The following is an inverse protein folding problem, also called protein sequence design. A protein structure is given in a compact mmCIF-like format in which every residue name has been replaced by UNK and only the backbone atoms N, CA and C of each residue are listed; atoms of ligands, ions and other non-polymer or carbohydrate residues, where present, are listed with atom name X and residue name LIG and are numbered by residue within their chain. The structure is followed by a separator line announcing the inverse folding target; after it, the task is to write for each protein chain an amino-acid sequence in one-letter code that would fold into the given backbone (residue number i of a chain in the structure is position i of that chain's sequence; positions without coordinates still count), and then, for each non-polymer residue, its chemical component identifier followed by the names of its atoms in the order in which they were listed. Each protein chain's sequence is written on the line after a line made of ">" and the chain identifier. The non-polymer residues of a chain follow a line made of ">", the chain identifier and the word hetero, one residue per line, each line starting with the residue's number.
data_IF_010525872164
#
_entry.id   IF_010525872164
#
_cell.length_a   1.000
_cell.length_b   1.000
_cell.length_c   1.000
_cell.angle_alpha   90.00
_cell.angle_beta   90.00
_cell.angle_gamma   90.00
#
_symmetry.space_group_name_H-M   'P 1'
#
loop_
_entity.id
_entity.type
_entity.pdbx_description
1 polymer ?
#
# COMPACT_ATOMS: atom_id res chain seq x y z
N UNK A 1 -37.76 52.34 -36.13
CA UNK A 1 -37.93 51.59 -34.84
C UNK A 1 -36.63 50.52 -34.65
N UNK A 2 -35.47 50.95 -34.07
CA UNK A 2 -34.87 49.89 -33.48
C UNK A 2 -35.26 49.49 -32.49
N UNK A 3 -35.36 47.87 -32.02
CA UNK A 3 -35.33 47.73 -30.84
C UNK A 3 -33.85 47.04 -30.27
N UNK A 4 -33.27 47.75 -29.50
CA UNK A 4 -31.94 47.60 -28.85
C UNK A 4 -32.35 46.52 -27.43
N UNK A 5 -31.88 44.93 -27.54
CA UNK A 5 -31.90 44.10 -26.87
C UNK A 5 -30.74 44.51 -25.83
N UNK A 6 -30.69 44.93 -24.20
CA UNK A 6 -29.82 44.77 -23.02
C UNK A 6 -29.81 43.56 -22.53
N UNK A 7 -28.67 42.81 -22.61
CA UNK A 7 -28.20 41.92 -21.77
C UNK A 7 -27.29 41.31 -22.71
N UNK A 8 -26.25 41.32 -23.06
CA UNK A 8 -25.02 40.65 -23.41
C UNK A 8 -23.78 41.42 -23.06
N UNK A 9 -23.73 40.97 -22.00
CA UNK A 9 -21.92 41.14 -21.43
C UNK A 9 -21.25 40.36 -21.94
N UNK A 10 -20.60 41.45 -23.39
CA UNK A 10 -19.87 40.88 -24.48
C UNK A 10 -18.51 40.54 -23.12
N UNK A 11 -18.22 39.97 -22.84
CA UNK A 11 -16.81 39.44 -22.41
C UNK A 11 -15.30 39.54 -23.69
N UNK A 12 -14.48 40.66 -22.72
CA UNK A 12 -13.57 40.99 -24.03
C UNK A 12 -13.02 39.85 -24.05
N UNK A 13 -12.39 39.30 -25.46
CA UNK A 13 -12.01 38.10 -26.21
C UNK A 13 -10.80 38.27 -25.75
N UNK A 14 -9.73 39.01 -25.68
CA UNK A 14 -8.51 38.99 -24.51
C UNK A 14 -8.90 38.21 -22.90
N UNK A 15 -9.85 38.27 -22.20
CA UNK A 15 -10.40 37.73 -21.33
C UNK A 15 -10.86 35.99 -21.11
N UNK A 16 -11.18 35.46 -22.13
CA UNK A 16 -11.36 34.16 -22.23
C UNK A 16 -10.07 33.75 -23.09
N UNK A 17 -8.99 34.14 -23.85
CA UNK A 17 -8.00 33.80 -24.31
C UNK A 17 -7.15 33.53 -22.91
N UNK A 18 -7.02 34.83 -22.19
CA UNK A 18 -5.79 34.60 -20.76
C UNK A 18 -6.25 33.39 -20.08
N UNK A 19 -8.02 32.94 -20.05
CA UNK A 19 -8.44 32.21 -19.21
C UNK A 19 -8.15 30.85 -19.45
N UNK A 20 -7.97 30.81 -20.92
CA UNK A 20 -7.86 29.57 -21.62
C UNK A 20 -5.99 28.96 -21.41
N UNK A 21 -5.26 30.36 -21.40
CA UNK A 21 -3.89 30.39 -21.27
C UNK A 21 -3.82 29.29 -20.12
N UNK A 22 -4.00 30.45 -18.82
CA UNK A 22 -4.07 29.90 -17.59
C UNK A 22 -4.12 28.20 -17.33
N UNK A 23 -5.54 28.25 -18.02
CA UNK A 23 -5.90 26.35 -17.60
C UNK A 23 -5.06 25.94 -18.53
N UNK A 24 -4.06 26.00 -19.45
CA UNK A 24 -3.48 24.80 -20.24
C UNK A 24 -2.27 24.89 -19.47
N UNK A 25 -1.85 26.27 -18.91
CA UNK A 25 -0.57 26.30 -18.26
C UNK A 25 -0.83 25.51 -17.12
N UNK A 26 -1.92 25.64 -16.03
CA UNK A 26 -2.24 24.95 -15.00
C UNK A 26 -1.91 22.92 -15.20
N UNK A 27 -2.62 22.67 -16.43
CA UNK A 27 -2.45 21.74 -16.92
C UNK A 27 -1.34 20.94 -17.04
N UNK A 28 -0.39 21.71 -17.92
CA UNK A 28 1.09 21.03 -18.09
C UNK A 28 1.81 20.73 -16.82
N UNK A 29 1.61 21.99 -15.56
CA UNK A 29 2.64 21.84 -14.62
C UNK A 29 1.82 20.78 -13.71
N UNK A 30 0.25 20.04 -13.66
CA UNK A 30 -0.21 19.38 -12.89
C UNK A 30 0.35 18.21 -13.82
N UNK A 31 0.50 18.03 -14.88
CA UNK A 31 0.65 16.51 -15.68
C UNK A 31 2.32 16.08 -15.22
N UNK A 32 3.45 17.17 -15.30
CA UNK A 32 4.69 17.09 -14.96
C UNK A 32 4.92 16.76 -13.67
N UNK A 33 3.84 17.36 -12.58
CA UNK A 33 3.94 16.99 -11.15
C UNK A 33 3.59 15.46 -11.10
N UNK A 34 2.41 15.46 -11.58
CA UNK A 34 2.23 13.55 -11.50
C UNK A 34 3.54 12.58 -11.74
N UNK A 35 3.65 12.76 -13.23
CA UNK A 35 4.97 12.60 -13.89
C UNK A 35 6.16 12.27 -12.76
N UNK A 36 6.64 13.13 -12.45
CA UNK A 36 7.46 13.25 -11.68
C UNK A 36 7.01 12.39 -10.19
N UNK A 37 5.97 12.37 -9.06
CA UNK A 37 5.76 11.67 -8.31
C UNK A 37 5.96 10.32 -8.72
N UNK A 38 5.46 9.68 -10.17
CA UNK A 38 5.41 7.70 -10.43
C UNK A 38 6.76 7.86 -10.51
N UNK A 39 7.53 8.61 -11.09
CA UNK A 39 9.44 8.07 -11.55
C UNK A 39 9.75 8.54 -9.79
N UNK A 40 9.76 9.34 -9.16
CA UNK A 40 10.44 9.67 -8.01
C UNK A 40 10.33 8.35 -7.59
N UNK A 41 8.75 7.80 -7.17
CA UNK A 41 8.43 6.94 -6.24
C UNK A 41 9.31 5.76 -6.72
N UNK A 42 9.06 5.13 -8.28
CA UNK A 42 9.41 4.37 -8.58
C UNK A 42 11.28 4.05 -8.75
N UNK A 43 11.93 5.22 -8.55
CA UNK A 43 13.22 5.15 -8.59
C UNK A 43 13.59 5.15 -6.83
N UNK A 44 13.14 6.19 -5.87
CA UNK A 44 13.62 5.77 -4.72
C UNK A 44 12.78 4.64 -3.74
N UNK A 45 11.96 3.78 -4.34
CA UNK A 45 11.81 2.27 -4.15
C UNK A 45 12.91 1.41 -4.33
N UNK A 46 14.09 1.49 -5.51
CA UNK A 46 14.62 0.10 -5.70
C UNK A 46 15.98 -0.10 -4.86
N UNK A 47 15.81 0.79 -3.59
CA UNK A 47 16.82 0.20 -2.88
C UNK A 47 15.81 -1.28 -1.48
N UNK A 48 14.33 -1.14 -2.09
CA UNK A 48 13.23 -2.48 -1.70
C UNK A 48 14.43 -3.29 -2.73
N UNK A 49 14.21 -3.52 -3.52
CA UNK A 49 14.93 -4.51 -4.52
C UNK A 49 16.12 -5.36 -4.00
N UNK A 50 16.89 -4.59 -3.60
CA UNK A 50 18.20 -4.99 -2.76
C UNK A 50 17.74 -6.16 -1.39
N UNK A 51 16.64 -5.30 -0.67
CA UNK A 51 16.18 -5.66 0.76
C UNK A 51 15.85 -6.72 0.41
N UNK A 52 14.87 -7.20 -0.53
CA UNK A 52 14.05 -7.77 -0.86
C UNK A 52 14.98 -9.37 -1.56
N UNK A 53 15.83 -8.97 -2.45
CA UNK A 53 17.00 -10.44 -3.22
C UNK A 53 18.13 -10.00 -1.58
N UNK A 54 18.04 -9.63 -0.68
CA UNK A 54 18.81 -10.36 0.80
C UNK A 54 18.07 -10.93 1.45
N UNK A 55 17.03 -10.67 1.72
CA UNK A 55 15.67 -11.73 2.29
C UNK A 55 15.80 -12.82 1.82
N UNK A 56 15.68 -12.91 0.59
CA UNK A 56 15.67 -14.23 -0.74
C UNK A 56 17.04 -15.14 -0.32
N UNK A 57 18.16 -14.43 -0.34
CA UNK A 57 19.34 -14.79 -0.06
C UNK A 57 19.22 -15.71 0.90
N UNK A 58 18.91 -15.46 1.93
CA UNK A 58 19.14 -15.65 3.71
C UNK A 58 17.98 -17.05 3.57
N UNK A 59 17.15 -16.95 2.64
CA UNK A 59 15.83 -17.67 2.89
C UNK A 59 16.16 -19.13 2.15
N UNK A 60 17.51 -18.91 1.04
CA UNK A 60 17.63 -19.69 0.23
C UNK A 60 19.38 -20.63 1.13
N UNK A 61 19.59 -19.85 1.76
CA UNK A 61 20.79 -20.08 2.90
C UNK A 61 20.47 -21.17 3.85
N UNK A 62 18.97 -21.87 4.18
CA UNK A 62 18.54 -22.70 4.80
C UNK A 62 19.03 -23.77 4.46
N UNK A 63 19.21 -24.69 5.63
CA UNK A 63 19.63 -25.92 5.26
C UNK A 63 18.48 -27.00 5.15
N UNK A 64 18.08 -28.14 4.83
CA UNK A 64 16.97 -29.15 4.69
C UNK A 64 16.14 -29.18 6.48
N UNK A 65 17.13 -29.32 7.55
CA UNK A 65 17.09 -29.36 8.80
C UNK A 65 16.48 -28.14 9.27
N UNK A 66 17.06 -26.58 8.76
CA UNK A 66 17.15 -25.36 9.19
C UNK A 66 15.25 -25.53 8.90
N UNK A 67 15.07 -25.56 8.24
CA UNK A 67 13.67 -25.34 6.86
C UNK A 67 12.45 -26.42 8.14
N UNK A 68 13.03 -27.54 7.88
CA UNK A 68 12.23 -28.62 9.00
C UNK A 68 11.79 -28.04 10.77
N UNK A 69 12.90 -27.89 11.13
CA UNK A 69 13.07 -27.24 12.38
C UNK A 69 12.38 -25.87 12.76
N UNK A 70 12.38 -25.00 11.64
CA UNK A 70 11.86 -23.87 11.36
C UNK A 70 10.28 -24.16 11.03
N UNK A 71 9.32 -24.87 10.25
CA UNK A 71 8.42 -25.43 9.80
C UNK A 71 7.91 -25.70 11.43
N UNK A 72 8.60 -26.26 11.71
CA UNK A 72 7.51 -27.28 13.35
C UNK A 72 8.23 -26.53 14.54
N UNK A 73 8.40 -25.69 14.80
CA UNK A 73 8.74 -24.77 15.59
C UNK A 73 7.76 -24.00 15.36
N UNK A 74 7.78 -22.96 14.52
CA UNK A 74 5.67 -22.56 13.93
C UNK A 74 4.85 -22.70 14.17
N UNK A 75 4.72 -24.20 13.44
CA UNK A 75 3.86 -24.93 13.61
C UNK A 75 3.14 -25.06 15.16
N UNK A 76 4.24 -25.78 15.86
CA UNK A 76 3.99 -25.90 17.74
C UNK A 76 3.84 -24.81 18.20
N UNK A 77 4.27 -23.82 17.77
CA UNK A 77 4.20 -21.95 18.84
C UNK A 77 2.63 -21.60 17.78
N UNK A 78 2.37 -21.87 16.78
CA UNK A 78 0.89 -21.55 16.28
C UNK A 78 -0.31 -22.08 17.27
N UNK A 79 -0.21 -23.40 17.47
CA UNK A 79 -1.27 -24.13 18.38
C UNK A 79 -1.19 -23.59 19.57
N UNK A 80 0.12 -23.55 19.76
CA UNK A 80 0.30 -22.91 21.35
C UNK A 80 -0.45 -21.48 21.91
N UNK A 81 -0.81 -20.78 20.56
CA UNK A 81 -1.03 -18.82 20.23
C UNK A 81 -2.30 -18.95 20.67
N UNK A 82 -3.36 -19.57 20.81
CA UNK A 82 -4.43 -19.76 21.01
C UNK A 82 -5.28 -18.66 19.58
N UNK A 83 -4.24 -18.94 18.68
CA UNK A 83 -4.73 -18.15 17.03
C UNK A 83 -6.17 -19.04 16.08
N UNK A 84 -5.84 -20.44 17.02
CA UNK A 84 -6.37 -21.38 15.97
C UNK A 84 -7.86 -20.73 16.56
N UNK A 85 -8.03 -20.76 18.05
CA UNK A 85 -9.66 -20.97 18.44
C UNK A 85 -9.74 -19.54 18.30
N UNK A 86 -9.42 -18.54 17.86
CA UNK A 86 -9.24 -17.24 17.21
C UNK A 86 -10.01 -17.46 15.45
N UNK A 87 -9.88 -18.61 14.78
CA UNK A 87 -9.93 -19.19 13.14
C UNK A 87 -9.12 -18.75 12.69
N UNK A 88 -7.81 -18.63 13.34
CA UNK A 88 -6.89 -18.19 12.05
C UNK A 88 -6.15 -20.02 11.63
N UNK A 89 -6.31 -19.45 10.55
CA UNK A 89 -5.68 -20.95 9.46
C UNK A 89 -4.56 -21.10 9.01
N UNK A 90 -3.61 -21.73 9.11
CA UNK A 90 -2.55 -21.62 8.13
C UNK A 90 -2.85 -22.57 6.63
N UNK A 91 -2.70 -21.76 5.63
CA UNK A 91 -2.68 -22.04 4.26
C UNK A 91 -1.07 -22.09 3.56
N UNK A 92 -0.79 -23.75 3.13
CA UNK A 92 0.31 -23.58 2.08
C UNK A 92 0.15 -23.35 1.08
N UNK A 93 0.36 -23.19 -0.05
CA UNK A 93 0.37 -22.52 -1.06
C UNK A 93 1.31 -22.91 -2.30
N UNK A 94 0.96 -23.84 -2.92
CA UNK A 94 1.97 -24.48 -4.25
C UNK A 94 1.47 -24.36 -5.75
N UNK A 95 2.26 -24.74 -6.57
CA UNK A 95 1.87 -25.03 -8.17
C UNK A 95 0.87 -25.81 -8.08
N UNK A 96 0.42 -26.87 -7.30
CA UNK A 96 -0.62 -27.67 -7.53
C UNK A 96 -1.83 -27.55 -6.75
N UNK A 97 -1.98 -26.78 -5.75
CA UNK A 97 -3.51 -25.88 -5.47
C UNK A 97 -3.79 -24.58 -5.17
N UNK A 98 -2.81 -23.57 -6.25
CA UNK A 98 -2.51 -22.12 -6.44
C UNK A 98 -3.98 -21.44 -6.86
N UNK A 99 -4.66 -22.46 -7.84
CA UNK A 99 -5.79 -22.64 -8.52
C UNK A 99 -7.27 -22.62 -7.70
N UNK A 100 -7.40 -23.20 -6.32
CA UNK A 100 -8.55 -23.69 -5.71
C UNK A 100 -7.97 -22.70 -4.77
N UNK A 101 -7.56 -22.75 -3.94
CA UNK A 101 -6.84 -21.41 -2.99
C UNK A 101 -7.23 -20.02 -3.63
N UNK A 102 -7.41 -20.00 -4.71
CA UNK A 102 -7.43 -18.47 -5.19
C UNK A 102 -8.84 -18.33 -5.62
N UNK A 103 -9.91 -19.43 -6.11
CA UNK A 103 -11.01 -19.25 -6.51
C UNK A 103 -11.85 -19.33 -4.93
N UNK A 104 -11.47 -20.08 -3.98
CA UNK A 104 -12.09 -19.88 -2.37
C UNK A 104 -12.21 -18.65 -2.23
N UNK A 105 -10.81 -17.94 -1.87
CA UNK A 105 -10.42 -16.83 -1.34
C UNK A 105 -11.17 -15.78 -2.28
N UNK A 106 -11.39 -15.88 -3.54
CA UNK A 106 -12.42 -15.27 -4.08
C UNK A 106 -13.83 -14.72 -4.04
N UNK A 107 -13.94 -16.36 -3.53
CA UNK A 107 -15.37 -15.99 -2.79
C UNK A 107 -15.46 -15.58 -1.91
N UNK A 108 -14.80 -15.71 -0.64
CA UNK A 108 -14.91 -15.08 0.39
C UNK A 108 -14.42 -13.69 0.09
N UNK A 109 -14.11 -13.20 -0.56
CA UNK A 109 -13.54 -11.57 -0.83
C UNK A 109 -14.59 -11.16 -1.44
N UNK A 110 -15.65 -11.91 -2.65
CA UNK A 110 -16.83 -11.17 -3.32
C UNK A 110 -17.94 -11.04 -2.18
N UNK A 111 -18.17 -12.53 -1.24
CA UNK A 111 -19.17 -12.15 -0.22
C UNK A 111 -19.16 -11.19 0.56
N UNK A 112 -17.76 -10.60 1.31
CA UNK A 112 -17.76 -9.50 1.96
C UNK A 112 -18.04 -8.41 1.06
N UNK A 113 -17.65 -8.34 -0.22
CA UNK A 113 -17.93 -7.07 -0.84
C UNK A 113 -19.68 -6.71 -1.30
N UNK A 114 -19.72 -8.00 -1.71
CA UNK A 114 -21.33 -7.77 -1.68
C UNK A 114 -22.36 -7.54 -0.89
N UNK A 115 -22.06 -7.51 -0.11
CA UNK A 115 -22.45 -7.41 1.47
C UNK A 115 -22.58 -5.87 1.81
N UNK A 116 -22.09 -4.90 0.44
CA UNK A 116 -21.64 -3.75 0.77
C UNK A 116 -22.54 -3.22 0.19
N UNK A 117 -23.16 -3.91 -1.32
CA UNK A 117 -23.23 -3.13 -2.50
C UNK A 117 -25.05 -3.40 -2.80
N UNK A 118 -25.43 -2.05 -3.26
CA UNK A 118 -27.28 -2.00 -3.07
C UNK A 118 -27.66 -3.43 -4.02
N UNK A 119 -28.68 -3.25 -3.42
CA UNK A 119 -29.35 -4.63 -4.33
C UNK A 119 -29.13 -4.30 -5.62
N UNK A 120 -30.20 -3.09 -6.17
CA UNK A 120 -30.37 -3.12 -7.85
C UNK A 120 -28.86 -3.02 -8.54
N UNK A 121 -27.62 -2.79 -7.96
CA UNK A 121 -26.43 -2.82 -9.16
C UNK A 121 -26.05 -4.39 -8.69
N UNK A 122 -26.37 -5.25 -8.10
CA UNK A 122 -26.42 -6.98 -7.90
C UNK A 122 -27.13 -7.24 -8.94
N UNK A 123 -28.24 -6.61 -9.41
CA UNK A 123 -29.29 -7.53 -10.34
C UNK A 123 -28.50 -7.01 -11.99
N UNK A 124 -27.77 -6.29 -12.27
CA UNK A 124 -27.40 -6.09 -13.30
C UNK A 124 -26.67 -7.73 -14.00
N UNK A 125 -27.04 -7.72 -15.47
CA UNK A 125 -26.40 -8.54 -15.76
C UNK A 125 -24.86 -8.87 -16.08
N UNK A 126 -24.22 -10.03 -15.17
CA UNK A 126 -22.90 -9.53 -15.87
C UNK A 126 -22.09 -8.85 -14.46
N UNK A 127 -22.70 -8.68 -13.34
CA UNK A 127 -22.08 -7.69 -12.05
C UNK A 127 -21.48 -8.92 -11.64
N UNK A 128 -22.04 -10.08 -11.33
CA UNK A 128 -20.85 -10.99 -10.35
C UNK A 128 -19.35 -11.20 -11.26
N UNK A 129 -19.96 -11.54 -12.56
CA UNK A 129 -18.19 -11.84 -13.16
C UNK A 129 -17.42 -10.71 -13.22
N UNK A 130 -18.25 -9.27 -13.44
CA UNK A 130 -17.66 -8.18 -13.94
C UNK A 130 -16.18 -8.39 -12.61
N UNK A 131 -17.00 -8.26 -11.21
CA UNK A 131 -16.26 -8.13 -9.68
C UNK A 131 -15.46 -9.78 -9.67
N UNK A 132 -15.73 -10.89 -9.80
CA UNK A 132 -15.26 -12.22 -9.40
C UNK A 132 -13.67 -12.65 -10.29
N UNK A 133 -14.43 -12.12 -11.74
CA UNK A 133 -13.17 -12.33 -12.56
C UNK A 133 -11.69 -11.60 -12.47
N UNK A 134 -11.67 -10.08 -12.25
CA UNK A 134 -10.94 -9.04 -11.70
C UNK A 134 -9.78 -9.61 -10.37
N UNK A 135 -10.98 -9.86 -9.56
CA UNK A 135 -10.95 -10.31 -8.33
C UNK A 135 -10.07 -11.70 -7.74
N UNK A 136 -10.19 -12.91 -8.77
CA UNK A 136 -9.62 -13.42 -9.02
C UNK A 136 -8.39 -13.63 -10.10
N UNK A 137 -8.28 -13.10 -11.05
CA UNK A 137 -6.72 -12.26 -11.43
C UNK A 137 -5.90 -12.01 -10.61
N UNK A 138 -6.39 -10.89 -9.39
CA UNK A 138 -5.62 -9.98 -8.55
C UNK A 138 -5.17 -11.42 -7.42
N UNK A 139 -5.82 -11.93 -6.78
CA UNK A 139 -5.69 -12.86 -5.75
C UNK A 139 -4.81 -14.34 -5.71
N UNK A 140 -5.20 -14.77 -7.47
CA UNK A 140 -4.51 -15.65 -8.07
C UNK A 140 -2.93 -15.35 -8.67
N UNK A 141 -2.67 -14.02 -8.94
CA UNK A 141 -0.95 -13.27 -9.30
C UNK A 141 -0.35 -12.99 -7.45
N UNK A 142 -1.08 -13.35 -6.68
CA UNK A 142 -0.80 -12.66 -5.13
C UNK A 142 -0.26 -14.52 -4.64
N UNK A 143 -1.54 -15.16 -4.98
CA UNK A 143 -1.34 -17.06 -4.33
C UNK A 143 0.46 -17.03 -5.09
N UNK A 144 0.15 -17.07 -6.57
CA UNK A 144 1.59 -17.59 -7.46
C UNK A 144 2.43 -17.41 -7.01
N UNK A 145 2.50 -15.63 -5.96
CA UNK A 145 3.97 -15.65 -5.73
C UNK A 145 4.10 -16.57 -4.40
N UNK A 146 3.53 -16.57 -3.56
CA UNK A 146 3.25 -17.67 -2.62
C UNK A 146 4.07 -18.96 -2.75
N UNK A 147 3.38 -19.40 -3.70
CA UNK A 147 3.35 -20.98 -4.98
C UNK A 147 5.17 -21.10 -5.23
N UNK A 148 5.58 -20.19 -5.51
CA UNK A 148 7.16 -20.00 -6.11
C UNK A 148 7.91 -19.62 -5.08
N UNK A 149 7.27 -19.27 -3.33
CA UNK A 149 8.31 -18.81 -2.35
C UNK A 149 8.64 -17.29 -2.38
N UNK A 150 8.40 -17.07 -3.08
CA UNK A 150 8.56 -15.16 -3.41
C UNK A 150 7.77 -14.11 -2.41
N UNK A 151 6.80 -15.00 -1.87
CA UNK A 151 5.99 -14.07 -0.84
C UNK A 151 5.37 -14.96 0.60
N UNK A 152 5.15 -14.59 1.28
CA UNK A 152 4.60 -15.41 2.32
C UNK A 152 3.83 -14.03 3.25
N UNK A 153 2.67 -14.16 3.39
CA UNK A 153 1.37 -13.03 4.05
C UNK A 153 0.71 -13.93 5.18
N UNK A 154 -0.32 -12.78 5.87
CA UNK A 154 -1.12 -12.71 6.64
C UNK A 154 -2.51 -12.27 5.66
N UNK A 155 -3.79 -12.90 5.38
CA UNK A 155 -4.73 -12.24 4.83
C UNK A 155 -5.41 -12.23 6.35
N UNK A 156 -6.05 -11.02 6.51
CA UNK A 156 -7.00 -10.57 7.36
C UNK A 156 -8.20 -10.76 7.28
N UNK A 157 -8.73 -10.75 5.53
CA UNK A 157 -10.21 -10.82 5.00
C UNK A 157 -10.70 -12.34 5.45
N UNK A 158 -9.95 -13.46 5.22
CA UNK A 158 -9.75 -14.78 5.18
C UNK A 158 -9.52 -15.48 6.58
N UNK A 159 -8.69 -14.69 7.35
CA UNK A 159 -8.35 -14.84 8.84
C UNK A 159 -6.63 -15.83 8.57
N UNK A 160 -6.44 -15.97 7.64
CA UNK A 160 -5.20 -17.12 7.24
C UNK A 160 -4.03 -16.47 7.05
N UNK A 161 -2.94 -17.35 7.54
CA UNK A 161 -1.49 -16.98 7.48
C UNK A 161 -0.61 -18.07 6.04
N UNK A 162 -1.01 -17.65 4.95
CA UNK A 162 -0.48 -17.95 3.97
C UNK A 162 1.35 -18.03 3.74
N UNK A 163 1.33 -19.50 3.54
CA UNK A 163 3.22 -19.50 3.29
C UNK A 163 3.23 -20.42 2.25
N UNK A 164 4.10 -20.24 1.58
CA UNK A 164 4.54 -21.44 0.51
C UNK A 164 4.74 -22.46 1.49
N UNK A 165 5.31 -23.65 0.57
CA UNK A 165 5.56 -24.74 0.87
C UNK A 165 6.61 -25.02 1.84
N UNK A 166 6.82 -26.46 2.40
CA UNK A 166 7.69 -26.76 3.44
C UNK A 166 9.09 -26.79 2.19
N UNK A 167 10.24 -26.79 2.56
CA UNK A 167 11.42 -26.46 2.14
C UNK A 167 11.50 -24.91 0.31
N UNK A 168 10.54 -24.64 0.33
CA UNK A 168 10.52 -23.16 -0.44
C UNK A 168 10.14 -22.23 0.13
N UNK A 169 10.77 -21.08 -0.71
CA UNK A 169 11.71 -20.18 -0.17
C UNK A 169 10.76 -19.20 0.68
N UNK A 170 11.69 -18.29 1.60
CA UNK A 170 10.39 -17.29 2.66
C UNK A 170 9.69 -17.36 3.53
N UNK A 171 10.23 -18.98 4.09
CA UNK A 171 9.85 -19.35 5.48
C UNK A 171 10.05 -18.50 6.45
N UNK A 172 11.16 -18.23 6.58
CA UNK A 172 11.89 -16.90 7.89
C UNK A 172 10.78 -15.92 8.43
N UNK A 173 9.88 -15.43 7.63
CA UNK A 173 8.55 -14.55 7.73
C UNK A 173 7.63 -15.37 8.34
N UNK A 174 7.45 -16.31 8.22
CA UNK A 174 6.26 -17.27 9.17
C UNK A 174 5.67 -16.83 10.70
N UNK A 175 6.82 -16.60 11.48
CA UNK A 175 6.77 -15.86 12.48
C UNK A 175 6.10 -14.72 12.41
N UNK A 176 6.78 -13.83 11.65
CA UNK A 176 6.35 -12.40 11.04
C UNK A 176 4.39 -12.31 11.09
N UNK A 177 4.16 -13.25 10.36
CA UNK A 177 3.00 -13.03 9.28
C UNK A 177 2.33 -13.71 10.46
N UNK A 178 2.56 -14.91 11.50
CA UNK A 178 1.97 -14.70 13.01
C UNK A 178 1.49 -13.55 13.74
N UNK A 179 2.93 -12.65 14.23
CA UNK A 179 2.80 -11.43 14.75
C UNK A 179 1.73 -10.48 13.86
N UNK A 180 1.28 -10.37 12.52
CA UNK A 180 0.18 -9.57 11.91
C UNK A 180 -1.15 -10.79 12.46
N UNK A 181 -1.32 -12.30 12.48
CA UNK A 181 -2.46 -12.51 12.72
C UNK A 181 -3.23 -12.35 14.54
N UNK A 182 -1.99 -12.06 15.56
CA UNK A 182 -2.07 -11.75 16.56
C UNK A 182 -2.65 -10.30 16.65
N UNK A 183 -1.70 -9.32 15.68
CA UNK A 183 -2.34 -7.96 15.66
C UNK A 183 -3.99 -7.72 15.43
N UNK A 184 -4.22 -9.00 14.55
CA UNK A 184 -5.87 -8.87 14.46
C UNK A 184 -6.72 -9.34 15.31
N UNK A 185 -6.37 -10.43 15.49
CA UNK A 185 -7.26 -11.38 16.42
C UNK A 185 -7.25 -11.39 17.94
N UNK A 186 -5.70 -10.57 18.81
CA UNK A 186 -5.41 -10.51 19.81
C UNK A 186 -5.57 -9.44 20.61
N UNK A 187 -4.91 -8.24 19.80
CA UNK A 187 -4.41 -6.77 19.88
C UNK A 187 -5.47 -5.93 19.77
N UNK A 188 -6.06 -5.00 20.57
CA UNK A 188 -6.92 -4.32 19.97
C UNK A 188 -6.37 -3.04 19.12
N UNK A 189 -5.01 -3.01 19.98
CA UNK A 189 -4.02 -1.63 19.16
C UNK A 189 -3.41 -2.01 17.27
N UNK A 190 -3.17 -3.48 17.57
CA UNK A 190 -2.72 -3.86 15.84
C UNK A 190 -4.27 -4.16 15.07
N UNK A 191 -5.02 -4.02 15.81
CA UNK A 191 -6.59 -4.37 14.80
C UNK A 191 -7.18 -2.82 14.64
N UNK A 192 -6.78 -1.99 15.24
CA UNK A 192 -6.97 -0.57 14.74
C UNK A 192 -5.88 -0.30 13.49
N UNK A 193 -4.41 -0.49 13.97
CA UNK A 193 -3.46 -0.11 12.97
C UNK A 193 -3.76 -0.81 11.74
N UNK A 194 -4.02 -1.72 11.34
CA UNK A 194 -4.92 -2.91 10.57
C UNK A 194 -5.37 -2.34 9.67
N UNK A 195 -6.93 -1.76 10.42
CA UNK A 195 -7.67 -1.24 9.63
C UNK A 195 -7.59 0.42 9.06
N UNK A 196 -6.56 0.88 9.57
CA UNK A 196 -5.63 2.26 9.06
C UNK A 196 -4.49 2.38 7.76
N UNK A 197 -4.33 0.80 7.55
CA UNK A 197 -2.46 0.13 6.24
C UNK A 197 -3.59 1.65 5.34
N UNK A 198 -5.40 1.27 4.48
CA UNK A 198 -5.17 1.66 3.86
C UNK A 198 -4.51 3.04 3.44
N UNK A 199 -4.62 3.92 4.91
CA UNK A 199 -3.65 5.68 4.70
C UNK A 199 -2.66 5.68 4.51
N UNK A 200 -1.73 4.75 3.97
CA UNK A 200 -0.91 4.43 3.42
C UNK A 200 -0.93 5.01 1.85
N UNK A 201 -1.53 4.64 1.79
CA UNK A 201 -2.68 5.06 0.05
C UNK A 201 -3.18 6.14 -0.39
N UNK A 202 -4.41 6.34 0.64
CA UNK A 202 -5.65 7.07 0.76
C UNK A 202 -4.44 8.58 0.72
N UNK A 203 -3.84 8.73 1.80
CA UNK A 203 -3.47 9.86 2.21
C UNK A 203 -1.87 10.57 1.33
N UNK A 204 -1.38 9.52 1.04
CA UNK A 204 -1.11 10.10 -0.23
C UNK A 204 -1.49 11.11 -1.40
N UNK A 205 -2.21 10.37 -1.53
CA UNK A 205 -3.36 10.40 -3.10
C UNK A 205 -4.29 11.70 -2.53
N UNK A 206 -4.42 11.93 -1.26
CA UNK A 206 -5.24 12.97 -0.75
C UNK A 206 -4.56 14.30 -0.85
N UNK A 207 -3.34 14.00 -0.80
CA UNK A 207 -2.36 15.45 -0.52
C UNK A 207 -2.00 15.71 -1.89
N UNK A 208 -1.30 14.70 -2.80
CA UNK A 208 -1.73 15.35 -4.00
C UNK A 208 -2.60 15.46 -4.90
N UNK A 209 -3.61 15.47 -4.85
CA UNK A 209 -4.84 16.04 -5.66
C UNK A 209 -4.76 17.40 -4.98
N UNK A 210 -4.62 17.19 -3.74
CA UNK A 210 -4.53 19.45 -3.21
C UNK A 210 -3.83 20.11 -3.54
N UNK A 211 -2.68 19.28 -3.37
CA UNK A 211 -1.42 20.40 -4.13
C UNK A 211 -1.19 20.56 -5.39
N UNK A 212 -1.90 19.40 -6.14
CA UNK A 212 -1.80 19.49 -7.49
C UNK A 212 -2.99 20.70 -7.62
N UNK A 213 -4.16 20.59 -7.30
CA UNK A 213 -5.32 21.50 -7.96
C UNK A 213 -4.85 23.15 -7.26
N UNK A 214 -3.84 22.94 -5.98
CA UNK A 214 -3.59 24.80 -5.09
C UNK A 214 -3.22 25.75 -6.34
N UNK A 215 -3.37 26.28 -6.63
CA UNK A 215 -2.40 27.59 -7.54
C UNK A 215 -1.92 28.31 -6.68
N UNK A 216 -0.70 28.75 -7.23
CA UNK A 216 0.76 29.10 -6.80
C UNK A 216 -0.60 30.87 -6.15
N UNK A 217 -0.65 31.14 -4.74
CA UNK A 217 -0.86 32.45 -4.23
C UNK A 217 -0.51 33.78 -5.00
N UNK A 218 -0.41 34.43 -6.02
CA UNK A 218 -0.87 36.01 -6.20
C UNK A 218 -1.20 36.19 -5.05
N UNK A 219 -0.61 37.15 -3.85
CA UNK A 219 -1.33 37.87 -2.76
C UNK A 219 -2.51 38.02 -2.65
N UNK A 220 -2.93 37.19 -1.88
CA UNK A 220 -4.38 37.47 -0.83
C UNK A 220 -4.48 36.65 0.31
N UNK A 221 -5.06 37.76 1.06
CA UNK A 221 -5.59 37.33 2.47
C UNK A 221 -5.96 36.10 3.04
N UNK A 222 -5.93 35.87 4.56
CA UNK A 222 -6.84 35.07 5.17
C UNK A 222 -7.77 34.79 5.03
N UNK A 223 -8.81 33.15 4.66
CA UNK A 223 -9.48 32.67 4.24
C UNK A 223 -9.51 30.91 3.39
N UNK A 224 -10.38 30.23 3.34
CA UNK A 224 -10.06 29.05 2.58
C UNK A 224 -8.36 28.20 1.79
N UNK A 225 -8.32 29.20 0.99
CA UNK A 225 -6.80 29.19 0.49
C UNK A 225 -5.77 28.63 1.55
N UNK A 226 -5.88 29.08 2.82
CA UNK A 226 -4.55 28.49 3.77
C UNK A 226 -4.69 27.25 4.14
N UNK A 227 -5.93 26.71 4.36
CA UNK A 227 -5.62 25.16 4.61
C UNK A 227 -5.10 24.69 3.38
N UNK A 228 -5.70 24.75 2.08
CA UNK A 228 -5.43 23.98 0.63
C UNK A 228 -3.21 24.87 0.42
N UNK A 229 -3.29 25.72 1.00
CA UNK A 229 -2.18 26.00 0.83
C UNK A 229 -0.84 25.43 1.82
N UNK A 230 -1.19 25.22 3.14
CA UNK A 230 -0.49 24.64 4.37
C UNK A 230 -0.42 23.08 3.56
N UNK A 231 -1.33 22.38 3.12
CA UNK A 231 -1.44 20.74 2.33
C UNK A 231 -0.41 21.14 1.26
N UNK A 232 -0.50 21.74 0.72
CA UNK A 232 0.73 21.66 -0.92
C UNK A 232 2.29 22.12 0.06
N UNK A 233 2.28 23.11 1.02
CA UNK A 233 3.71 23.30 1.48
C UNK A 233 3.94 22.31 2.68
N UNK A 234 3.24 21.57 2.94
CA UNK A 234 3.72 20.26 3.69
C UNK A 234 3.59 18.71 3.13
N UNK A 235 3.42 18.74 2.10
CA UNK A 235 2.55 17.36 1.14
C UNK A 235 3.56 16.73 1.25
N UNK A 236 4.81 16.59 1.17
CA UNK A 236 6.16 15.62 1.71
C UNK A 236 5.82 15.18 2.82
N UNK A 237 5.64 15.53 3.62
CA UNK A 237 5.70 15.25 4.98
C UNK A 237 3.94 14.91 5.27
N UNK A 238 3.06 15.27 4.79
CA UNK A 238 1.55 14.59 5.19
C UNK A 238 1.67 13.75 4.27
N UNK A 239 2.10 13.67 3.39
CA UNK A 239 2.14 12.11 2.65
C UNK A 239 3.03 10.97 3.48
N UNK A 240 4.09 10.75 4.00
CA UNK A 240 4.86 10.50 4.57
C UNK A 240 3.82 9.95 5.91
N UNK A 241 3.66 11.00 6.40
CA UNK A 241 2.43 10.64 7.74
C UNK A 241 1.52 9.73 7.79
N UNK A 242 0.84 9.13 5.99
CA UNK A 242 -0.28 8.52 5.73
C UNK A 242 0.39 6.86 6.00
N UNK A 243 1.98 6.47 6.06
CA UNK A 243 2.49 5.19 6.32
C UNK A 243 2.75 4.84 7.83
N UNK A 244 2.88 6.03 8.52
CA UNK A 244 2.60 5.46 10.20
C UNK A 244 1.86 4.56 10.92
N UNK A 245 0.56 4.08 10.60
CA UNK A 245 -0.01 3.19 10.72
C UNK A 245 0.35 2.06 10.45
N UNK A 246 0.61 2.02 9.15
CA UNK A 246 1.43 0.75 8.21
C UNK A 246 2.85 0.41 9.19
N UNK A 247 3.65 1.30 9.00
CA UNK A 247 4.68 1.51 9.67
C UNK A 247 4.65 0.31 11.62
N UNK A 248 3.90 1.01 12.05
CA UNK A 248 3.18 1.49 13.74
C UNK A 248 3.35 -0.53 13.62
N UNK A 249 2.19 -0.62 12.84
CA UNK A 249 1.81 -2.08 12.26
C UNK A 249 2.49 -3.83 12.07
N UNK A 250 3.57 -3.14 11.03
CA UNK A 250 4.41 -3.75 10.82
C UNK A 250 5.64 -3.94 11.87
N UNK A 251 5.24 -2.69 12.83
CA UNK A 251 6.87 -3.22 14.14
C UNK A 251 6.27 -4.01 14.97
N UNK A 252 4.95 -4.17 15.32
CA UNK A 252 4.38 -4.57 16.25
C UNK A 252 4.29 -6.23 15.32
N UNK A 253 3.60 -6.47 14.28
CA UNK A 253 3.85 -7.91 13.96
C UNK A 253 5.33 -8.56 13.96
N UNK A 254 6.50 -7.27 13.82
CA UNK A 254 7.55 -7.90 13.78
C UNK A 254 8.01 -8.23 15.11
N UNK A 255 7.89 -7.68 15.70
CA UNK A 255 7.90 -7.47 17.97
C UNK A 255 7.21 -9.24 18.22
N UNK A 256 5.85 -8.90 17.88
CA UNK A 256 4.97 -10.10 18.29
C UNK A 256 5.67 -11.23 17.02
N UNK A 257 6.10 -11.42 16.59
CA UNK A 257 6.50 -12.63 15.95
C UNK A 257 8.11 -12.83 16.10
N UNK A 258 8.70 -11.92 16.59
CA UNK A 258 10.53 -12.00 17.27
C UNK A 258 10.36 -12.94 18.56
N UNK A 259 9.20 -12.28 19.09
CA UNK A 259 8.95 -13.19 20.84
C UNK A 259 8.78 -14.23 20.50
N UNK A 260 7.71 -14.86 19.65
CA UNK A 260 7.27 -16.05 19.19
C UNK A 260 8.82 -16.95 19.26
N UNK A 261 8.87 -16.68 18.12
CA UNK A 261 10.32 -17.49 17.66
C UNK A 261 11.16 -17.39 18.46
N UNK A 262 11.25 -16.40 19.27
CA UNK A 262 12.29 -16.66 20.39
C UNK A 262 12.23 -17.59 21.62
N UNK A 263 11.15 -17.95 21.96
CA UNK A 263 10.20 -19.09 22.65
C UNK A 263 10.30 -20.29 21.73
N UNK A 264 9.78 -20.79 20.53
CA UNK A 264 10.17 -21.50 19.78
C UNK A 264 11.72 -22.48 19.28
N UNK A 265 12.30 -21.41 19.28
CA UNK A 265 13.90 -21.56 18.24
C UNK A 265 14.96 -21.08 19.55
N UNK A 266 14.30 -21.43 20.98
CA UNK A 266 15.61 -21.00 21.73
C UNK A 266 16.64 -22.02 21.84
N UNK A 267 16.39 -22.99 21.10
CA UNK A 267 17.34 -24.66 21.03
C UNK A 267 18.48 -24.15 19.76
N UNK A 268 18.01 -23.38 19.08
CA UNK A 268 18.37 -22.80 17.57
C UNK A 268 18.84 -21.39 17.57
N UNK A 269 20.12 -20.59 17.83
CA UNK A 269 20.36 -19.18 18.22
C UNK A 269 20.40 -18.49 16.73
N UNK A 270 21.20 -19.16 15.99
CA UNK A 270 21.83 -19.00 14.42
C UNK A 270 20.42 -18.94 13.62
N UNK A 271 19.34 -19.86 13.55
CA UNK A 271 18.20 -19.66 12.83
C UNK A 271 17.59 -18.74 13.45
N UNK A 272 17.62 -18.71 14.77
CA UNK A 272 16.90 -17.50 15.47
C UNK A 272 16.99 -16.27 14.76
N UNK A 273 18.48 -15.80 14.87
CA UNK A 273 19.17 -15.17 14.03
C UNK A 273 18.70 -14.39 13.09
N UNK A 274 18.54 -15.31 11.71
CA UNK A 274 18.09 -15.49 10.46
C UNK A 274 16.60 -15.17 10.46
N UNK A 275 15.95 -15.67 11.28
CA UNK A 275 14.28 -14.80 11.19
C UNK A 275 14.17 -13.21 11.44
N UNK A 276 14.79 -12.89 12.72
CA UNK A 276 14.87 -11.74 13.22
C UNK A 276 15.31 -10.86 12.18
N UNK A 277 16.51 -11.28 11.44
CA UNK A 277 17.28 -10.55 10.62
C UNK A 277 15.83 -10.24 9.17
N UNK A 278 15.09 -11.33 8.93
CA UNK A 278 14.19 -11.29 7.71
C UNK A 278 13.17 -10.24 8.37
N UNK A 279 12.61 -10.25 9.40
CA UNK A 279 11.40 -9.66 10.09
C UNK A 279 11.74 -8.08 10.15
N UNK A 280 13.26 -8.02 10.17
CA UNK A 280 13.95 -6.48 10.30
C UNK A 280 13.91 -5.95 8.92
N UNK A 281 14.00 -6.78 7.97
CA UNK A 281 14.73 -6.66 7.36
C UNK A 281 13.24 -6.08 6.18
N UNK A 282 12.00 -7.43 6.51
CA UNK A 282 10.88 -6.65 5.71
C UNK A 282 10.05 -5.44 6.57
N UNK A 283 10.20 -4.70 7.82
CA UNK A 283 10.07 -3.31 8.54
C UNK A 283 10.96 -2.45 7.63
N UNK A 284 11.88 -2.83 7.42
CA UNK A 284 12.85 -1.63 6.82
C UNK A 284 12.34 -1.16 5.13
N UNK A 285 11.69 -2.50 4.42
CA UNK A 285 11.05 -1.86 3.51
C UNK A 285 10.33 -0.58 3.60
N UNK A 286 9.12 -1.11 4.75
CA UNK A 286 8.28 -0.02 5.11
C UNK A 286 8.38 1.40 5.03
N UNK A 287 9.69 1.68 5.91
CA UNK A 287 10.13 2.71 6.24
C UNK A 287 10.67 3.29 4.75
N UNK A 288 11.55 3.03 4.24
CA UNK A 288 11.55 3.31 3.02
C UNK A 288 10.99 3.90 2.30
N UNK A 289 9.74 2.98 1.58
CA UNK A 289 8.77 3.22 1.00
C UNK A 289 7.76 4.89 1.43
N UNK A 290 8.28 5.12 2.71
CA UNK A 290 7.52 5.85 3.37
C UNK A 290 8.29 7.27 3.20
N UNK A 291 9.30 7.75 3.37
CA UNK A 291 10.23 8.22 2.80
C UNK A 291 10.04 8.55 1.43
N UNK A 292 10.10 7.02 0.71
CA UNK A 292 10.32 7.65 -0.99
C UNK A 292 8.94 8.27 -1.53
N UNK A 293 8.09 8.28 -0.39
CA UNK A 293 6.23 8.40 -0.76
C UNK A 293 6.84 9.94 -0.74
N UNK A 294 7.19 10.05 0.26
CA UNK A 294 7.13 11.76 0.75
C UNK A 294 8.46 12.67 0.27
N UNK A 295 9.63 12.20 -0.10
CA UNK A 295 10.03 12.72 -1.36
C UNK A 295 9.99 12.73 -2.20
N UNK A 296 9.32 11.54 -3.18
CA UNK A 296 8.74 11.95 -4.54
C UNK A 296 7.61 12.98 -4.19
N UNK A 297 6.58 13.31 -3.16
CA UNK A 297 5.46 14.50 -3.31
C UNK A 297 6.05 15.78 -3.48
N UNK A 298 7.38 15.65 -2.38
CA UNK A 298 7.99 17.14 -2.66
C UNK A 298 8.33 17.11 -4.01
N UNK A 299 8.96 16.54 -4.54
CA UNK A 299 9.37 16.61 -5.87
C UNK A 299 8.21 17.16 -7.10
N UNK A 300 7.38 16.59 -7.10
CA UNK A 300 5.99 16.61 -7.94
C UNK A 300 5.73 17.98 -7.72
N UNK A 301 5.11 18.51 -6.48
CA UNK A 301 4.98 19.83 -5.96
C UNK A 301 5.88 20.94 -6.75
N UNK A 302 7.01 20.45 -6.23
CA UNK A 302 8.02 21.75 -6.99
C UNK A 302 8.17 21.74 -8.79
N UNK A 303 8.21 20.36 -9.51
CA UNK A 303 8.03 20.24 -10.49
C UNK A 303 6.44 20.96 -11.49
N UNK A 304 5.47 20.98 -10.41
CA UNK A 304 4.16 21.44 -10.92
C UNK A 304 4.49 23.00 -10.62
N UNK A 305 4.76 23.48 -9.78
CA UNK A 305 4.87 24.73 -9.50
C UNK A 305 6.10 25.67 -10.47
N UNK A 306 7.30 24.85 -10.41
CA UNK A 306 7.93 25.24 -11.51
C UNK A 306 7.76 25.58 -13.30
N UNK A 307 7.22 24.30 -13.91
CA UNK A 307 6.62 24.51 -15.12
C UNK A 307 5.77 25.25 -14.80
N UNK A 308 4.97 25.45 -14.38
CA UNK A 308 3.77 26.41 -14.29
C UNK A 308 3.66 27.71 -14.33
N UNK A 309 5.19 28.00 -13.35
CA UNK A 309 5.51 29.40 -13.56
C UNK A 309 6.15 29.61 -14.78
N UNK A 310 7.45 28.75 -15.29
CA UNK A 310 7.68 28.90 -16.47
C UNK A 310 6.87 29.19 -17.56
N UNK A 311 5.48 28.60 -18.02
CA UNK A 311 4.37 28.80 -19.00
C UNK A 311 4.16 29.98 -18.53
N UNK A 312 3.59 30.51 -17.50
CA UNK A 312 3.06 31.77 -17.01
C UNK A 312 4.31 33.17 -17.72
N UNK A 313 5.24 32.80 -17.62
CA UNK A 313 6.58 33.86 -17.92
C UNK A 313 6.43 33.98 -19.83
N UNK A 314 6.41 32.50 -19.93
CA UNK A 314 6.36 32.57 -21.61
C UNK A 314 5.27 33.50 -22.39
N UNK A 315 4.22 33.06 -21.97
CA UNK A 315 3.32 33.81 -22.32
C UNK A 315 2.62 35.42 -21.70
N UNK A 316 3.48 36.33 -21.45
CA UNK A 316 3.87 37.66 -20.87
C UNK A 316 4.23 38.25 -21.84
#
# INVERSE_FOLDING_TARGET
>A
MTVNFPGRTIYPQNTLQQKQNETKNSGIGVAAGVGTYLLGKQFLALPTNGIMQNMKKINSSLSADESNLLSDSFEKAFKKSGLEEKGVRILRVNPSNVADTAASMTDAHYEQISKKIPQNLKNLEGFEDGVKIPLYQNVYKQLDTVAKGNNAFFQPKVNSVLLPEKGTGLQLSSFHEMGHAINKNVSKIGKALQKLRPLQIIAPLGVMLVAMTTKEKANSAEGEGGARQFIKDNAGVLATMGWIPAIAEEALATKNGNSIAKKALSSAPELLKKVKKTNALGLATYVIMAAATGIATTLAVKAKDNIQAQKEQENK
#
